data_IF_090366164116
#
_entry.id   IF_090366164116
#
_cell.length_a   1.000
_cell.length_b   1.000
_cell.length_c   1.000
_cell.angle_alpha   90.00
_cell.angle_beta   90.00
_cell.angle_gamma   90.00
#
_symmetry.space_group_name_H-M   'P 1'
#
loop_
_entity.id
_entity.type
_entity.pdbx_description
1 polymer ?
#
# COMPACT_ATOMS: atom_id res chain seq x y z
N UNK A 1 5.29 -27.96 -9.84
CA UNK A 1 5.43 -26.67 -9.08
C UNK A 1 5.57 -27.31 -7.87
N UNK A 2 6.80 -26.26 -7.02
CA UNK A 2 7.24 -25.87 -5.61
C UNK A 2 6.01 -26.23 -4.73
N UNK A 3 6.15 -26.99 -3.47
CA UNK A 3 5.03 -26.62 -2.09
C UNK A 3 4.90 -24.71 -2.25
N UNK A 4 5.58 -24.56 -1.96
CA UNK A 4 6.14 -22.56 -1.47
C UNK A 4 5.60 -21.79 -2.72
N UNK A 5 5.04 -22.36 -3.80
CA UNK A 5 4.56 -21.60 -5.20
C UNK A 5 2.80 -22.08 -5.50
N UNK A 6 2.77 -23.20 -4.63
CA UNK A 6 1.43 -23.73 -4.40
C UNK A 6 1.00 -22.67 -3.32
N UNK A 7 1.17 -22.48 -2.24
CA UNK A 7 0.82 -21.84 -1.41
C UNK A 7 0.51 -20.51 -1.49
N UNK A 8 1.61 -19.94 -2.40
CA UNK A 8 1.70 -18.35 -2.98
C UNK A 8 0.53 -18.52 -3.38
N UNK A 9 0.43 -19.36 -4.22
CA UNK A 9 -0.77 -19.08 -5.25
C UNK A 9 -1.94 -19.07 -5.16
N UNK A 10 -2.45 -20.28 -3.67
CA UNK A 10 -3.90 -20.09 -3.12
C UNK A 10 -4.01 -19.09 -2.09
N UNK A 11 -2.51 -18.18 -1.63
CA UNK A 11 -2.55 -16.94 -0.65
C UNK A 11 -3.31 -15.63 -1.60
N UNK A 12 -2.37 -15.79 -2.94
CA UNK A 12 -2.75 -15.12 -4.00
C UNK A 12 -4.56 -14.86 -3.97
N UNK A 13 -4.81 -16.16 -4.76
CA UNK A 13 -6.47 -16.17 -5.43
C UNK A 13 -7.45 -15.68 -3.86
N UNK A 14 -7.07 -16.64 -2.46
CA UNK A 14 -8.32 -16.30 -1.54
C UNK A 14 -7.95 -14.76 -1.34
N UNK A 15 -6.55 -13.99 -1.49
CA UNK A 15 -6.82 -12.61 -1.05
C UNK A 15 -8.02 -11.62 -2.23
N UNK A 16 -7.28 -12.40 -3.23
CA UNK A 16 -8.08 -11.88 -4.10
C UNK A 16 -9.44 -11.53 -4.27
N UNK A 17 -10.16 -12.69 -3.54
CA UNK A 17 -11.14 -12.91 -3.34
C UNK A 17 -12.15 -12.00 -1.93
N UNK A 18 -11.00 -11.99 -1.12
CA UNK A 18 -11.15 -11.08 0.11
C UNK A 18 -11.31 -9.73 -0.45
N UNK A 19 -10.64 -9.50 -1.16
CA UNK A 19 -9.88 -8.47 -1.73
C UNK A 19 -11.83 -7.87 -2.52
N UNK A 20 -12.33 -8.39 -2.97
CA UNK A 20 -13.29 -8.33 -3.90
C UNK A 20 -14.34 -7.90 -3.15
N UNK A 21 -14.72 -8.85 -2.02
CA UNK A 21 -16.03 -8.76 -1.16
C UNK A 21 -15.77 -7.67 -0.55
N UNK A 22 -14.72 -7.34 0.24
CA UNK A 22 -14.54 -6.35 0.78
C UNK A 22 -14.68 -5.05 0.31
N UNK A 23 -14.73 -4.90 -1.12
CA UNK A 23 -14.71 -3.88 -1.90
C UNK A 23 -16.33 -3.45 -2.09
N UNK A 24 -17.12 -4.42 -2.31
CA UNK A 24 -18.40 -4.66 -2.70
C UNK A 24 -19.60 -4.01 -1.40
N UNK A 25 -18.83 -3.74 -0.44
CA UNK A 25 -19.50 -3.66 0.89
C UNK A 25 -18.94 -2.30 1.36
N UNK A 26 -18.16 -1.21 0.98
CA UNK A 26 -18.06 -0.01 0.87
C UNK A 26 -18.93 0.73 0.40
N UNK A 27 -19.77 1.42 1.52
CA UNK A 27 -20.81 2.72 0.68
C UNK A 27 -19.85 3.51 -0.73
N UNK A 28 -21.06 4.26 -1.15
CA UNK A 28 -20.56 4.85 -2.39
C UNK A 28 -20.00 6.05 -1.81
N UNK A 29 -20.42 6.75 -0.78
CA UNK A 29 -19.55 7.99 -0.18
C UNK A 29 -18.04 7.92 0.26
N UNK A 30 -17.83 6.80 0.11
CA UNK A 30 -16.64 5.98 0.61
C UNK A 30 -15.24 5.72 -0.38
N UNK A 31 -15.46 5.79 -1.96
CA UNK A 31 -15.46 5.48 -2.65
C UNK A 31 -14.01 6.35 -3.10
N UNK A 32 -13.84 7.62 -2.94
CA UNK A 32 -12.86 8.16 -3.26
C UNK A 32 -12.01 8.27 -2.50
N UNK A 33 -11.94 8.18 -0.61
CA UNK A 33 -11.26 8.34 0.18
C UNK A 33 -10.89 6.42 0.13
N UNK A 34 -11.41 5.59 -0.20
CA UNK A 34 -11.12 4.13 -0.73
C UNK A 34 -10.08 3.99 -1.53
N UNK A 35 -10.37 4.95 -2.44
CA UNK A 35 -9.12 4.51 -3.76
C UNK A 35 -7.90 5.65 -3.72
N UNK A 36 -8.01 6.24 -2.23
CA UNK A 36 -6.40 7.14 -2.09
C UNK A 36 -5.86 6.20 -0.63
N UNK A 37 -6.78 5.36 0.22
CA UNK A 37 -6.69 4.51 0.87
C UNK A 37 -5.40 3.16 -0.11
N UNK A 38 -6.49 2.91 -1.05
CA UNK A 38 -5.97 2.10 -1.96
C UNK A 38 -4.46 2.11 -2.35
N UNK A 39 -4.39 3.58 -2.82
CA UNK A 39 -2.91 3.96 -3.12
C UNK A 39 -1.88 4.02 -2.11
N UNK A 40 -2.31 4.46 -1.13
CA UNK A 40 -1.39 4.51 0.26
C UNK A 40 -0.88 2.83 0.67
N UNK A 41 -1.85 1.84 0.34
CA UNK A 41 -1.65 0.79 0.89
C UNK A 41 -0.40 -0.29 -0.44
N UNK A 42 -0.83 0.36 -1.62
CA UNK A 42 -0.20 0.37 -2.82
C UNK A 42 1.83 0.86 -2.25
N UNK A 43 1.78 1.53 -1.55
CA UNK A 43 3.43 1.39 -0.93
C UNK A 43 4.14 0.81 -0.22
N UNK A 44 3.27 -0.90 -0.17
CA UNK A 44 4.33 -1.81 0.38
C UNK A 44 5.15 -2.43 -0.37
N UNK A 45 5.45 -1.67 -1.52
CA UNK A 45 6.88 -1.86 -2.64
C UNK A 45 7.66 -1.43 -1.55
N UNK A 46 7.91 -0.41 -0.63
CA UNK A 46 9.08 -0.58 0.16
C UNK A 46 9.58 -1.70 0.67
N UNK A 47 8.90 -2.50 0.70
CA UNK A 47 9.63 -4.39 1.27
C UNK A 47 10.69 -3.96 0.30
N UNK A 48 10.39 -4.45 -1.20
CA UNK A 48 11.17 -4.32 -2.23
C UNK A 48 12.35 -3.55 -2.13
N UNK A 49 11.82 -2.41 -1.89
CA UNK A 49 12.83 -1.42 -2.00
C UNK A 49 14.21 -1.63 -0.91
N UNK A 50 13.58 -1.82 0.29
CA UNK A 50 14.71 -2.14 1.21
C UNK A 50 15.54 -3.42 0.99
N UNK A 51 14.95 -4.37 0.66
CA UNK A 51 15.37 -5.92 0.56
C UNK A 51 16.05 -5.63 -0.59
N UNK A 52 16.46 -4.09 -1.75
CA UNK A 52 17.29 -4.05 -2.82
C UNK A 52 18.24 -3.65 -2.39
N UNK A 53 17.95 -2.21 -1.32
CA UNK A 53 18.56 -1.30 -0.91
C UNK A 53 19.60 -1.64 0.16
N UNK A 54 19.26 -2.72 0.51
CA UNK A 54 19.72 -3.72 1.64
C UNK A 54 21.06 -5.11 1.50
N UNK A 55 20.83 -5.56 0.10
CA UNK A 55 21.12 -6.78 -0.31
C UNK A 55 22.74 -6.32 -0.32
N UNK A 56 23.59 -7.76 -0.20
CA UNK A 56 24.76 -7.58 0.05
C UNK A 56 25.99 -7.78 -1.69
N UNK A 57 25.04 -7.77 -2.61
CA UNK A 57 25.86 -7.57 -4.27
C UNK A 57 25.60 -6.21 -4.58
N UNK A 58 26.22 -5.25 -3.82
CA UNK A 58 26.38 -3.82 -3.92
C UNK A 58 27.02 -3.28 -5.07
N UNK A 59 26.29 -3.60 -6.54
CA UNK A 59 27.13 -2.74 -7.63
C UNK A 59 26.50 -1.37 -7.60
N UNK A 60 27.40 -0.15 -7.81
CA UNK A 60 27.51 1.30 -7.45
C UNK A 60 25.84 1.07 -8.31
N UNK A 61 25.57 0.71 -9.16
CA UNK A 61 23.96 1.32 -9.73
C UNK A 61 22.51 0.80 -9.13
N UNK A 62 23.07 -0.32 -8.38
CA UNK A 62 22.02 -1.12 -7.52
C UNK A 62 21.78 -0.60 -6.49
N UNK A 63 22.52 -0.03 -5.88
CA UNK A 63 22.48 1.27 -4.52
C UNK A 63 21.87 2.08 -4.95
N UNK A 64 22.59 3.07 -5.66
CA UNK A 64 21.58 4.64 -6.43
C UNK A 64 20.43 3.93 -6.51
N UNK A 65 19.98 2.86 -6.99
CA UNK A 65 18.43 2.39 -7.81
C UNK A 65 17.43 2.55 -6.72
N UNK A 66 18.27 1.44 -5.45
CA UNK A 66 17.78 1.02 -4.71
C UNK A 66 17.56 2.07 -4.02
N UNK A 67 18.25 3.27 -3.59
CA UNK A 67 18.31 4.53 -3.09
C UNK A 67 16.61 5.35 -3.10
N UNK A 68 16.73 5.46 -4.67
CA UNK A 68 15.77 6.28 -5.32
C UNK A 68 14.46 5.55 -5.13
N UNK A 69 14.51 4.07 -5.12
CA UNK A 69 13.20 3.43 -4.92
C UNK A 69 12.63 3.29 -3.62
N UNK A 70 13.48 3.22 -2.71
CA UNK A 70 13.05 3.66 -1.01
C UNK A 70 12.83 5.06 -0.80
N UNK A 71 13.45 5.82 -1.64
CA UNK A 71 12.56 7.53 -1.36
C UNK A 71 11.17 7.32 -2.29
N UNK A 72 11.00 6.95 -3.63
CA UNK A 72 9.37 7.06 -4.60
C UNK A 72 8.74 6.52 -3.86
N UNK A 73 8.77 4.99 -2.92
CA UNK A 73 8.42 4.13 -2.12
C UNK A 73 7.49 4.90 -0.65
N UNK A 74 8.34 5.64 -0.20
CA UNK A 74 8.43 6.66 1.32
C UNK A 74 7.31 7.92 0.83
N UNK A 75 7.18 8.53 -0.55
CA UNK A 75 6.52 9.67 -0.91
C UNK A 75 5.02 8.58 -0.84
N UNK A 76 4.76 7.27 -1.52
CA UNK A 76 3.88 6.73 -2.15
C UNK A 76 3.04 6.94 -0.57
N UNK A 77 3.82 6.03 0.60
CA UNK A 77 3.26 5.86 1.53
C UNK A 77 2.93 6.98 2.43
N UNK A 78 3.91 8.32 2.54
CA UNK A 78 3.40 9.15 3.58
C UNK A 78 2.28 9.88 2.89
N UNK A 79 2.25 10.19 1.65
CA UNK A 79 1.65 11.19 0.57
C UNK A 79 0.09 10.19 0.38
N UNK A 80 0.41 9.06 0.47
CA UNK A 80 -1.17 8.27 0.51
C UNK A 80 -1.85 8.55 1.47
N UNK A 81 -1.25 8.00 2.79
CA UNK A 81 -1.76 8.30 4.07
C UNK A 81 -2.07 9.59 4.32
N UNK A 82 -1.28 10.52 4.21
CA UNK A 82 -2.06 11.96 4.76
C UNK A 82 -3.26 12.35 3.54
N UNK A 83 -2.84 12.12 2.69
CA UNK A 83 -4.12 12.03 2.16
C UNK A 83 -5.26 11.60 1.99
N UNK A 84 -5.57 10.07 2.49
CA UNK A 84 -6.80 9.68 2.93
C UNK A 84 -7.13 9.86 4.39
N UNK A 85 -6.23 9.83 5.13
CA UNK A 85 -6.53 10.53 6.87
C UNK A 85 -7.35 12.03 6.81
N UNK A 86 -6.94 13.13 5.76
CA UNK A 86 -7.84 14.34 4.92
C UNK A 86 -9.22 14.00 4.79
N UNK A 87 -9.03 13.12 4.11
CA UNK A 87 -10.21 13.15 3.40
C UNK A 87 -11.50 12.05 4.20
N UNK A 88 -10.82 11.26 5.13
CA UNK A 88 -11.61 10.47 6.34
C UNK A 88 -12.18 11.41 7.38
N UNK A 89 -11.60 12.68 7.72
CA UNK A 89 -11.78 13.74 8.63
C UNK A 89 -13.24 14.39 8.08
N UNK A 90 -13.46 14.34 6.65
CA UNK A 90 -14.58 14.92 6.15
C UNK A 90 -16.06 14.10 6.54
N UNK A 91 -15.74 13.10 7.36
CA UNK A 91 -16.60 12.53 8.08
C UNK A 91 -16.68 11.81 9.32
N UNK A 92 -15.78 12.61 10.14
CA UNK A 92 -16.09 13.23 11.75
C UNK A 92 -16.91 14.27 11.66
N UNK A 93 -17.91 13.72 12.50
CA UNK A 93 -18.79 15.00 13.09
C UNK A 93 -18.09 15.99 14.30
N UNK A 94 -18.39 17.16 13.28
CA UNK A 94 -17.52 18.24 14.28
C UNK A 94 -18.75 18.06 15.59
N UNK A 95 -17.62 18.24 16.32
CA UNK A 95 -17.88 18.27 17.81
C UNK A 95 -18.27 19.57 17.92
N UNK A 96 -19.77 19.66 18.47
CA UNK A 96 -20.21 20.73 18.58
C UNK A 96 -19.79 21.37 19.78
N UNK A 97 -19.32 22.84 19.33
CA UNK A 97 -17.90 23.45 20.30
C UNK A 97 -19.26 24.28 21.12
N UNK A 98 -19.67 23.80 22.38
CA UNK A 98 -19.96 23.76 23.34
C UNK A 98 -19.81 25.45 24.20
#
# INVERSE_FOLDING_TARGET
>A
MTAQLLTALVVFVLASFVGFEVINKVPPTLHTPLMSGANAISGIAVVGALLIAGGTDWHQLTVILGLIAVILAMVNVVGGFVVTDRMLQMFKKKEAKS
#
